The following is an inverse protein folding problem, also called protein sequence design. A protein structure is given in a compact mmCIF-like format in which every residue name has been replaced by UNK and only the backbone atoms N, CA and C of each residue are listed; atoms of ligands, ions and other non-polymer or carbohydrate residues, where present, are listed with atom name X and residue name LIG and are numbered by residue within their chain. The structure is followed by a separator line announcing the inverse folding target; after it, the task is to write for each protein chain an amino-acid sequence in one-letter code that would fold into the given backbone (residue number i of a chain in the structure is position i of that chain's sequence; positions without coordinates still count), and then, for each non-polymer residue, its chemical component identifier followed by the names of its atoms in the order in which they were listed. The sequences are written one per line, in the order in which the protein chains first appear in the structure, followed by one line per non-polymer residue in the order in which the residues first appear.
data_IF_834333587486
#
_entry.id   IF_834333587486
#
_cell.length_a   1.000
_cell.length_b   1.000
_cell.length_c   1.000
_cell.angle_alpha   90.00
_cell.angle_beta   90.00
_cell.angle_gamma   90.00
#
_symmetry.space_group_name_H-M   'P 1'
#
loop_
_entity.id
_entity.type
_entity.pdbx_description
1 polymer ?
#
# COMPACT_ATOMS: atom_id res chain seq x y z
N UNK A 1 6.40 -26.55 9.77
CA UNK A 1 6.52 -25.15 9.23
C UNK A 1 5.14 -24.70 9.33
N UNK A 2 4.56 -23.93 10.36
CA UNK A 2 3.39 -23.98 11.12
C UNK A 2 3.54 -22.66 11.81
N UNK A 3 3.35 -21.42 10.70
CA UNK A 3 3.22 -20.14 10.95
C UNK A 3 1.16 -19.74 11.09
N UNK A 4 0.32 -20.58 11.95
CA UNK A 4 -0.83 -19.92 12.41
C UNK A 4 -1.05 -19.25 13.03
N UNK A 5 -0.51 -18.10 13.70
CA UNK A 5 -1.10 -17.20 14.64
C UNK A 5 -2.52 -16.39 14.10
N UNK A 6 -3.66 -17.12 14.81
CA UNK A 6 -4.31 -16.44 14.60
C UNK A 6 -5.19 -15.78 15.60
N UNK A 7 -4.82 -14.25 15.36
CA UNK A 7 -4.80 -12.74 16.85
C UNK A 7 -6.51 -12.62 16.65
N UNK A 8 -6.67 -12.12 17.88
CA UNK A 8 -8.08 -12.41 18.31
C UNK A 8 -8.22 -10.73 17.94
N UNK A 9 -8.76 -10.55 16.84
CA UNK A 9 -9.11 -9.53 15.80
C UNK A 9 -10.20 -9.45 15.20
N UNK A 10 -11.53 -10.66 15.17
CA UNK A 10 -12.44 -11.06 14.51
C UNK A 10 -13.93 -10.35 13.97
N UNK A 11 -13.64 -8.49 14.76
CA UNK A 11 -14.16 -7.68 13.52
C UNK A 11 -13.32 -6.69 12.57
N UNK A 12 -12.06 -6.36 13.03
CA UNK A 12 -10.87 -6.14 12.25
C UNK A 12 -10.71 -6.77 11.43
N UNK A 13 -11.01 -7.98 11.27
CA UNK A 13 -10.52 -9.16 10.16
C UNK A 13 -10.96 -9.02 9.18
N UNK A 14 -11.87 -8.05 8.87
CA UNK A 14 -12.60 -7.97 7.39
C UNK A 14 -12.14 -6.37 6.86
N UNK A 15 -11.37 -5.56 7.38
CA UNK A 15 -10.93 -4.80 7.37
C UNK A 15 -8.90 -4.82 6.35
N UNK A 16 -8.86 -6.26 5.95
CA UNK A 16 -7.87 -6.29 5.17
C UNK A 16 -6.65 -6.01 6.01
N UNK A 17 -5.11 -5.95 5.23
CA UNK A 17 -3.78 -5.72 6.29
C UNK A 17 -4.01 -3.95 5.81
N UNK A 18 -3.60 -3.47 7.33
CA UNK A 18 -3.43 -2.17 7.22
C UNK A 18 -2.24 -1.56 6.08
N UNK A 19 -2.95 -0.46 5.29
CA UNK A 19 -1.84 0.10 4.79
C UNK A 19 -0.33 0.43 5.71
N UNK A 20 0.68 0.30 5.28
CA UNK A 20 1.83 0.80 5.95
C UNK A 20 2.35 2.32 5.02
N UNK A 21 1.32 2.93 4.65
CA UNK A 21 0.96 4.09 3.50
C UNK A 21 0.54 5.01 4.48
N UNK A 22 0.74 6.29 4.20
CA UNK A 22 -0.71 7.59 4.15
C UNK A 22 -0.69 8.01 2.87
N UNK A 23 -2.37 8.48 3.10
CA UNK A 23 -2.23 9.23 1.54
C UNK A 23 -1.37 10.30 1.14
N UNK A 24 -0.51 10.73 1.77
CA UNK A 24 0.76 11.70 1.44
C UNK A 24 1.50 10.83 0.19
N UNK A 25 2.13 9.90 1.03
CA UNK A 25 2.88 8.96 0.32
C UNK A 25 2.24 8.31 -0.69
N UNK A 26 1.05 7.89 -0.85
CA UNK A 26 0.40 7.24 -1.84
C UNK A 26 0.02 8.51 -3.51
N UNK A 27 -0.43 9.55 -2.87
CA UNK A 27 -0.31 10.86 -4.24
C UNK A 27 1.37 10.97 -4.19
N UNK A 28 2.38 10.81 -3.91
CA UNK A 28 3.29 11.16 -3.66
C UNK A 28 4.25 9.95 -4.96
N UNK A 29 3.65 8.51 -5.03
CA UNK A 29 4.27 7.42 -5.58
C UNK A 29 2.85 7.90 -7.11
N UNK A 30 2.05 7.91 -7.11
CA UNK A 30 1.13 8.22 -8.33
C UNK A 30 1.67 9.10 -9.15
N UNK A 31 2.22 10.59 -8.14
CA UNK A 31 3.40 11.36 -9.24
C UNK A 31 3.84 10.89 -9.42
N UNK A 32 4.87 9.87 -9.14
CA UNK A 32 5.94 9.41 -9.20
C UNK A 32 5.87 8.18 -10.53
N UNK A 33 4.89 7.64 -10.68
CA UNK A 33 4.10 6.89 -11.49
C UNK A 33 4.43 7.57 -13.10
N UNK A 34 3.34 8.65 -12.77
CA UNK A 34 2.89 9.70 -14.24
C UNK A 34 4.01 10.04 -14.45
N UNK A 35 4.75 10.49 -14.30
CA UNK A 35 5.94 11.35 -14.59
C UNK A 35 7.31 9.85 -15.34
N UNK A 36 7.11 8.41 -15.20
CA UNK A 36 7.77 7.68 -16.02
C UNK A 36 9.25 7.30 -15.70
N UNK A 37 9.49 8.57 -15.28
CA UNK A 37 10.73 8.72 -14.55
C UNK A 37 11.59 7.46 -13.92
N UNK A 38 10.90 7.05 -12.85
CA UNK A 38 11.65 6.22 -12.09
C UNK A 38 10.76 4.82 -12.56
N UNK A 39 11.65 3.91 -11.68
CA UNK A 39 11.48 2.53 -11.90
C UNK A 39 10.67 2.11 -10.61
N UNK A 40 9.80 1.06 -10.55
CA UNK A 40 9.15 0.73 -9.40
C UNK A 40 10.06 0.37 -8.05
N UNK A 41 11.02 0.25 -8.45
CA UNK A 41 12.31 -0.27 -7.43
C UNK A 41 12.72 1.38 -6.90
N UNK A 42 12.95 1.84 -7.61
CA UNK A 42 13.63 3.33 -7.26
C UNK A 42 12.19 3.79 -6.45
N UNK A 43 11.44 4.25 -6.68
CA UNK A 43 9.93 4.64 -6.20
C UNK A 43 9.92 3.87 -4.42
N UNK A 44 10.22 2.64 -4.42
CA UNK A 44 9.99 2.02 -3.13
C UNK A 44 10.93 2.51 -2.41
N UNK A 45 12.47 2.61 -2.64
CA UNK A 45 13.20 2.94 -2.04
C UNK A 45 13.01 4.11 -1.68
N UNK A 46 12.58 5.56 -2.54
CA UNK A 46 12.24 6.79 -2.40
C UNK A 46 10.87 7.24 -1.08
N UNK A 47 10.20 6.29 -1.04
CA UNK A 47 8.98 6.45 -0.38
C UNK A 47 8.93 5.30 0.41
N UNK A 48 9.74 4.61 0.82
CA UNK A 48 10.17 3.96 1.93
C UNK A 48 9.10 2.66 1.63
N UNK A 49 8.56 2.10 0.95
CA UNK A 49 6.90 1.30 0.36
C UNK A 49 8.14 0.27 0.29
N UNK A 50 7.27 -0.85 0.37
CA UNK A 50 7.73 -2.37 -0.56
C UNK A 50 7.87 -2.30 -2.07
N UNK A 51 8.35 -2.79 -2.65
CA UNK A 51 8.23 -2.79 -4.06
C UNK A 51 6.46 -3.64 -4.27
N UNK A 52 6.09 -4.33 -3.53
CA UNK A 52 4.76 -4.93 -3.87
C UNK A 52 3.52 -3.60 -3.41
N UNK A 53 4.06 -3.08 -2.58
CA UNK A 53 3.19 -1.78 -2.53
C UNK A 53 2.39 -0.70 -3.59
N UNK A 54 4.19 -0.62 -4.14
CA UNK A 54 4.45 0.12 -5.13
C UNK A 54 4.01 -0.44 -6.46
N UNK A 55 3.76 -1.60 -6.87
CA UNK A 55 3.15 -2.39 -7.73
C UNK A 55 1.09 -2.05 -7.80
N UNK A 56 0.84 -2.28 -6.71
CA UNK A 56 -0.60 -2.23 -6.07
C UNK A 56 -1.00 -0.99 -6.49
N UNK A 57 -0.26 0.05 -5.83
CA UNK A 57 -0.97 1.20 -6.39
C UNK A 57 -0.89 1.94 -7.68
N UNK A 58 0.26 1.30 -8.32
CA UNK A 58 -0.01 1.11 -9.77
C UNK A 58 -0.74 0.49 -10.73
N UNK A 59 -1.06 -1.26 -10.51
CA UNK A 59 -1.86 -1.68 -10.87
C UNK A 59 -3.12 -1.70 -10.80
N UNK A 60 -3.40 -1.15 -9.44
CA UNK A 60 -5.13 -0.87 -8.71
C UNK A 60 -4.81 0.36 -7.94
N UNK A 61 -4.50 1.38 -8.48
CA UNK A 61 -4.85 2.40 -7.20
C UNK A 61 -6.11 2.98 -6.58
N UNK A 62 -6.99 2.20 -7.36
CA UNK A 62 -8.52 2.93 -6.89
C UNK A 62 -8.73 1.77 -5.31
N UNK A 63 -8.15 0.23 -5.39
CA UNK A 63 -8.34 -0.60 -4.39
C UNK A 63 -7.57 0.03 -3.06
N UNK A 64 -6.13 0.52 -3.85
CA UNK A 64 -5.49 1.19 -2.70
C UNK A 64 -5.74 2.32 -2.26
N UNK A 65 -6.82 3.51 -2.61
CA UNK A 65 -6.95 4.42 -2.66
C UNK A 65 -8.44 4.08 -1.28
N UNK A 66 -9.07 2.79 -1.51
CA UNK A 66 -10.02 2.64 -1.14
C UNK A 66 -9.58 1.96 0.57
N UNK A 67 -8.75 1.62 0.34
CA UNK A 67 -7.96 0.79 1.48
C UNK A 67 -7.59 1.96 2.53
N UNK A 68 -7.19 2.76 1.78
CA UNK A 68 -6.73 4.14 2.73
C UNK A 68 -8.18 4.61 3.62
N UNK A 69 -8.76 4.90 2.77
CA UNK A 69 -9.95 5.70 3.34
C UNK A 69 -10.90 4.47 4.20
N UNK A 70 -10.76 2.89 4.17
CA UNK A 70 -11.10 2.35 5.19
C UNK A 70 -10.37 1.87 6.52
N UNK A 71 -9.13 2.58 6.15
CA UNK A 71 -8.50 2.79 7.84
C UNK A 71 -8.11 4.07 8.39
N UNK A 72 -8.68 5.20 7.55
CA UNK A 72 -8.86 6.63 7.77
C UNK A 72 -7.66 7.23 7.94
N UNK A 73 -6.93 6.63 6.76
CA UNK A 73 -5.77 7.26 6.76
C UNK A 73 -5.10 8.33 5.57
#
# INVERSE_FOLDING_TARGET
MAHAKASADAPRKYRGKKPSFDRQTFNVVQSMLVKKAHTVSAIARETNLSRQAVLRIRDEPEAADAALKRWGM
#
